data_IF_234811414719
#
_entry.id   IF_234811414719
#
_cell.length_a   1.000
_cell.length_b   1.000
_cell.length_c   1.000
_cell.angle_alpha   90.00
_cell.angle_beta   90.00
_cell.angle_gamma   90.00
#
_symmetry.space_group_name_H-M   'P 1'
#
loop_
_entity.id
_entity.type
_entity.pdbx_description
1 polymer ?
#
# COMPACT_ATOMS: atom_id res chain seq x y z
N UNK A 1 -1.05 -3.36 -5.74
CA UNK A 1 -0.31 -4.23 -5.07
C UNK A 1 0.55 -3.79 -3.73
N UNK A 2 0.79 -4.31 -3.81
CA UNK A 2 2.15 -3.93 -1.96
C UNK A 2 2.23 -5.06 -1.34
N UNK A 3 3.55 -5.31 -0.88
CA UNK A 3 3.91 -6.86 -0.31
C UNK A 3 3.67 -6.50 0.84
N UNK A 4 3.25 -7.23 1.91
CA UNK A 4 3.65 -7.61 3.57
C UNK A 4 4.65 -7.47 4.02
N UNK A 5 5.70 -8.16 3.34
CA UNK A 5 6.77 -9.06 3.71
C UNK A 5 7.55 -7.95 4.43
N UNK A 6 8.53 -8.16 5.72
CA UNK A 6 9.80 -6.89 6.24
C UNK A 6 10.77 -6.52 5.34
N UNK A 7 11.20 -5.23 5.21
CA UNK A 7 11.83 -5.20 3.97
C UNK A 7 11.54 -4.54 2.47
N UNK A 8 10.47 -5.90 1.81
CA UNK A 8 9.57 -5.52 0.84
C UNK A 8 8.90 -4.13 0.84
N UNK A 9 7.91 -4.16 1.78
CA UNK A 9 7.05 -3.02 1.66
C UNK A 9 8.27 -1.71 1.80
N UNK A 10 9.31 -1.80 2.69
CA UNK A 10 10.07 -0.47 3.01
C UNK A 10 10.52 -0.12 1.49
N UNK A 11 11.27 -1.72 0.86
CA UNK A 11 11.90 -0.85 -0.36
C UNK A 11 10.61 -0.13 -1.49
N UNK A 12 9.54 -0.75 -1.53
CA UNK A 12 8.71 -0.84 -1.87
C UNK A 12 8.09 1.08 -2.22
N UNK A 13 7.86 1.51 -0.59
CA UNK A 13 7.61 2.73 -0.79
C UNK A 13 8.75 3.53 -0.23
N UNK A 14 10.04 3.07 -0.81
CA UNK A 14 11.32 4.41 -0.59
C UNK A 14 11.51 5.41 -1.48
N UNK A 15 12.20 6.36 -1.32
CA UNK A 15 11.97 7.24 -2.45
C UNK A 15 12.37 6.77 -3.85
N UNK A 16 13.21 5.76 -4.14
CA UNK A 16 12.94 4.85 -5.52
C UNK A 16 12.26 3.76 -5.62
N UNK A 17 10.67 3.37 -4.88
CA UNK A 17 9.74 2.51 -4.72
C UNK A 17 8.82 2.45 -5.48
N UNK A 18 8.49 1.68 -6.69
CA UNK A 18 7.68 2.14 -7.52
C UNK A 18 6.80 2.03 -6.74
N UNK A 19 6.02 1.57 -5.24
CA UNK A 19 4.59 1.44 -5.30
C UNK A 19 4.06 3.04 -5.03
N UNK A 20 5.02 4.29 -4.92
CA UNK A 20 5.37 5.71 -4.74
C UNK A 20 4.49 6.33 -6.47
N UNK A 21 5.25 5.47 -6.82
CA UNK A 21 5.78 6.05 -8.56
C UNK A 21 4.52 5.61 -9.07
N UNK A 22 4.22 4.62 -9.29
CA UNK A 22 2.57 3.86 -9.72
C UNK A 22 1.57 4.69 -9.27
N UNK A 23 1.07 4.96 -8.39
CA UNK A 23 0.00 5.59 -7.59
C UNK A 23 0.17 7.48 -8.16
N UNK A 24 0.80 7.71 -7.81
CA UNK A 24 1.05 9.36 -8.59
C UNK A 24 1.05 9.44 -10.53
N UNK A 25 0.89 8.32 -10.93
CA UNK A 25 0.89 8.29 -12.45
C UNK A 25 -0.41 8.14 -12.43
N UNK A 26 -0.79 6.53 -11.70
CA UNK A 26 -2.25 6.37 -11.76
C UNK A 26 -3.42 7.86 -12.22
N UNK A 27 -3.02 8.75 -10.60
CA UNK A 27 -3.29 9.75 -10.56
C UNK A 27 -3.66 10.65 -11.72
N UNK A 28 -2.67 11.19 -11.86
CA UNK A 28 -1.95 12.06 -13.28
C UNK A 28 -2.94 11.51 -14.27
N UNK A 29 -2.99 10.27 -14.24
CA UNK A 29 -4.06 9.75 -16.24
C UNK A 29 -5.91 9.90 -15.35
N UNK A 30 -5.41 10.73 -14.20
CA UNK A 30 -7.21 10.49 -13.96
C UNK A 30 -8.24 9.56 -13.38
N UNK A 31 -7.12 8.50 -12.89
CA UNK A 31 -7.79 7.19 -12.18
C UNK A 31 -8.14 7.46 -10.84
N UNK A 32 -9.67 7.57 -10.53
CA UNK A 32 -10.10 7.84 -9.10
C UNK A 32 -10.17 7.17 -8.22
N UNK A 33 -10.37 6.04 -8.58
CA UNK A 33 -10.94 4.91 -8.16
C UNK A 33 -9.61 4.00 -7.99
N UNK A 34 -9.28 3.77 -6.79
CA UNK A 34 -8.53 3.35 -6.24
C UNK A 34 -8.83 1.70 -5.27
N UNK A 35 -8.03 0.76 -5.32
CA UNK A 35 -8.03 -0.38 -4.58
C UNK A 35 -6.53 -1.04 -3.88
N UNK A 36 -6.36 -0.82 -2.52
CA UNK A 36 -4.42 -1.40 -2.11
C UNK A 36 -5.01 -2.77 -1.94
N UNK A 37 -4.58 -3.71 -2.84
CA UNK A 37 -3.89 -5.15 -2.43
C UNK A 37 -2.92 -5.14 -1.63
N UNK A 38 -2.75 -6.10 -0.14
CA UNK A 38 -1.59 -6.09 0.76
C UNK A 38 -1.58 -7.40 0.95
N UNK A 39 -0.48 -7.57 -0.68
CA UNK A 39 -0.09 -9.04 -0.76
C UNK A 39 1.10 -9.61 -0.05
N UNK A 40 0.91 -11.14 0.13
CA UNK A 40 2.40 -12.20 1.12
C UNK A 40 1.84 -11.79 2.16
N UNK A 41 0.57 -12.01 2.67
CA UNK A 41 0.22 -11.73 4.30
C UNK A 41 0.43 -12.63 4.96
N UNK A 42 0.55 -14.27 4.50
CA UNK A 42 1.66 -15.62 5.07
C UNK A 42 3.30 -15.44 5.33
N UNK A 43 3.79 -14.45 4.58
CA UNK A 43 4.95 -14.33 4.41
C UNK A 43 5.25 -13.27 5.82
N UNK A 44 4.49 -12.64 6.59
CA UNK A 44 4.63 -11.43 8.07
C UNK A 44 4.93 -12.24 8.64
N UNK A 45 5.50 -11.91 9.73
CA UNK A 45 5.93 -12.33 11.04
C UNK A 45 5.22 -11.48 12.39
N UNK A 46 4.35 -12.08 12.90
CA UNK A 46 3.90 -13.71 12.62
C UNK A 46 3.32 -13.57 11.63
N UNK A 47 2.98 -14.80 10.92
CA UNK A 47 2.02 -15.23 9.27
C UNK A 47 0.75 -14.23 9.16
N UNK A 48 0.05 -13.81 9.15
CA UNK A 48 -0.96 -13.35 9.09
C UNK A 48 -0.98 -12.07 9.87
N UNK A 49 -0.29 -11.16 10.00
CA UNK A 49 -0.01 -10.44 11.02
C UNK A 49 -0.62 -8.48 11.05
N UNK A 50 -2.38 -8.63 11.72
CA UNK A 50 -2.73 -7.67 11.58
C UNK A 50 -2.48 -6.45 12.17
N UNK A 51 -1.39 -6.33 12.43
CA UNK A 51 -0.55 -5.15 13.59
C UNK A 51 0.53 -4.33 11.85
N UNK A 52 1.15 -5.63 11.02
CA UNK A 52 1.74 -5.54 9.92
C UNK A 52 0.88 -4.71 9.30
N UNK A 53 -0.19 -5.40 8.73
CA UNK A 53 -1.54 -4.47 7.77
C UNK A 53 -1.49 -3.33 8.58
N UNK A 54 -1.91 -3.26 9.83
CA UNK A 54 -2.65 -2.18 9.88
C UNK A 54 -1.39 -0.84 9.76
N UNK A 55 0.08 -1.12 10.21
CA UNK A 55 0.94 -0.69 9.52
C UNK A 55 1.03 -0.59 8.55
N UNK A 56 1.08 -0.97 7.63
CA UNK A 56 1.13 -0.75 5.88
C UNK A 56 -0.24 0.13 5.62
N UNK A 57 -1.31 -0.21 6.22
CA UNK A 57 -2.54 0.76 5.75
C UNK A 57 -2.32 2.03 6.36
N UNK A 58 -1.66 2.14 7.21
CA UNK A 58 -1.42 3.61 7.90
C UNK A 58 -0.56 4.35 6.77
N UNK A 59 0.83 3.41 6.67
CA UNK A 59 1.97 4.57 6.01
C UNK A 59 1.06 4.58 4.35
N UNK A 60 0.48 3.83 3.80
CA UNK A 60 -0.06 4.14 2.42
C UNK A 60 -0.84 5.02 2.30
N UNK A 61 -1.80 5.25 3.39
CA UNK A 61 -3.16 6.02 3.73
C UNK A 61 -2.27 7.48 3.39
N UNK A 62 -1.61 7.34 4.32
CA UNK A 62 -0.48 8.98 4.76
C UNK A 62 -0.40 8.91 3.37
N UNK A 63 0.59 8.36 2.33
CA UNK A 63 1.04 8.98 0.91
C UNK A 63 -0.16 9.03 -0.15
N UNK A 64 -1.05 8.50 -0.14
CA UNK A 64 -1.84 8.49 -0.83
C UNK A 64 -2.77 9.52 -0.89
N UNK A 65 -2.78 9.57 0.42
CA UNK A 65 -3.56 11.24 0.37
C UNK A 65 -2.72 12.41 0.35
N UNK A 66 -1.20 12.53 0.57
CA UNK A 66 -0.21 13.54 0.15
C UNK A 66 -0.48 13.09 -1.52
N UNK A 67 -0.67 12.77 -2.37
CA UNK A 67 -0.92 12.30 -3.38
C UNK A 67 -2.24 12.98 -4.30
N UNK A 68 -3.78 12.78 -3.32
CA UNK A 68 -4.66 13.76 -3.51
C UNK A 68 -5.83 12.73 -3.89
N UNK A 69 -5.49 11.16 -3.23
CA UNK A 69 -6.56 10.52 -2.97
C UNK A 69 -7.30 10.49 -1.50
N UNK A 70 -8.55 10.12 -1.27
CA UNK A 70 -9.41 10.16 -0.06
C UNK A 70 -8.95 9.03 0.41
N UNK A 71 -8.00 8.85 1.85
CA UNK A 71 -7.59 7.52 1.83
C UNK A 71 -8.98 6.57 2.61
N UNK A 72 -10.40 7.38 2.60
CA UNK A 72 -11.52 6.60 3.32
C UNK A 72 -12.36 5.99 2.53
N UNK A 73 -12.36 6.55 0.50
CA UNK A 73 -12.12 5.97 -0.36
C UNK A 73 -11.71 4.64 -0.48
N UNK A 74 -11.16 4.31 -0.18
CA UNK A 74 -9.82 3.17 -1.03
C UNK A 74 -9.83 2.19 0.42
N UNK A 75 -10.28 1.14 -0.63
CA UNK A 75 -10.02 -0.48 -0.02
C UNK A 75 -8.80 -0.71 0.18
N UNK A 76 -8.62 -1.25 1.63
CA UNK A 76 -7.48 -1.74 1.76
C UNK A 76 -7.62 -3.33 1.84
N UNK A 77 -7.15 -4.56 1.28
CA UNK A 77 -7.57 -5.90 1.36
C UNK A 77 -6.49 -6.60 1.41
N UNK A 78 -6.47 -7.52 2.72
CA UNK A 78 -4.99 -8.55 2.83
C UNK A 78 -5.65 -9.55 1.27
N UNK A 79 -4.60 -9.84 0.83
CA UNK A 79 -4.62 -10.79 0.34
C UNK A 79 -3.40 -11.45 0.22
N UNK A 80 -3.29 -13.12 -0.14
CA UNK A 80 -2.11 -14.20 -0.22
C UNK A 80 -1.86 -14.78 -1.90
#
# INVERSE_FOLDING_TARGET
>A
IVAAGTGEFEAGISKNGQTREHALLAFTLGVKQLIVGVNKMDSTEPPYSESRFEEIKKEVSSYIKKIGYNPAAVAFVPIS
#
